data_IF_832948633211
#
_entry.id   IF_832948633211
#
_cell.length_a   1.000
_cell.length_b   1.000
_cell.length_c   1.000
_cell.angle_alpha   90.00
_cell.angle_beta   90.00
_cell.angle_gamma   90.00
#
_symmetry.space_group_name_H-M   'P 1'
#
loop_
_entity.id
_entity.type
_entity.pdbx_description
1 polymer ?
#
# COMPACT_ATOMS: atom_id res chain seq x y z
N UNK A 1 21.87 61.21 -15.66
CA UNK A 1 20.76 60.22 -15.51
C UNK A 1 20.95 59.28 -14.47
N UNK A 2 20.47 58.82 -13.30
CA UNK A 2 20.90 57.63 -12.69
C UNK A 2 20.08 55.83 -13.20
N UNK A 3 21.31 55.32 -13.22
CA UNK A 3 20.39 53.96 -13.43
C UNK A 3 20.04 53.56 -12.39
N UNK A 4 18.63 52.91 -12.57
CA UNK A 4 18.06 52.10 -11.68
C UNK A 4 18.64 50.55 -11.78
N UNK A 5 19.13 50.42 -10.34
CA UNK A 5 19.38 48.78 -10.31
C UNK A 5 18.51 48.34 -9.85
N UNK A 6 17.52 47.25 -10.13
CA UNK A 6 16.35 46.56 -10.02
C UNK A 6 16.98 45.76 -9.17
N UNK A 7 16.69 45.50 -7.69
CA UNK A 7 16.91 44.46 -6.88
C UNK A 7 15.43 43.07 -7.14
N UNK A 8 16.42 42.39 -8.19
CA UNK A 8 15.80 41.04 -8.17
C UNK A 8 15.87 40.04 -6.87
N UNK A 9 14.95 40.49 -5.81
CA UNK A 9 15.22 39.34 -4.70
C UNK A 9 15.15 38.20 -5.23
N UNK A 10 15.97 37.19 -4.51
CA UNK A 10 15.43 35.79 -5.00
C UNK A 10 14.27 35.49 -4.23
N UNK A 11 13.17 34.89 -4.93
CA UNK A 11 12.70 34.56 -4.50
C UNK A 11 12.64 32.78 -3.89
N UNK A 12 13.35 33.22 -2.37
CA UNK A 12 13.05 31.86 -1.53
C UNK A 12 11.85 31.27 -1.75
N UNK A 13 11.65 30.22 -2.33
CA UNK A 13 10.41 29.04 -2.61
C UNK A 13 10.97 28.93 -1.07
N UNK A 14 9.88 28.19 -0.17
CA UNK A 14 9.94 27.61 1.56
C UNK A 14 10.88 26.46 1.05
N UNK A 15 11.49 25.88 1.09
CA UNK A 15 11.56 24.17 1.06
C UNK A 15 10.54 23.71 0.96
N UNK A 16 10.78 22.69 0.04
CA UNK A 16 9.47 22.04 -0.08
C UNK A 16 9.04 21.37 1.29
N UNK A 17 7.90 21.03 2.02
CA UNK A 17 7.72 20.34 3.06
C UNK A 17 8.30 19.11 3.50
N UNK A 18 9.30 18.45 3.96
CA UNK A 18 9.41 17.46 4.02
C UNK A 18 8.36 16.15 4.01
N UNK A 19 8.58 15.52 2.57
CA UNK A 19 7.45 14.53 2.86
C UNK A 19 7.80 13.42 3.42
N UNK A 20 6.65 12.91 4.33
CA UNK A 20 6.49 12.15 5.60
C UNK A 20 6.81 10.67 4.81
N UNK A 21 6.76 10.55 3.16
CA UNK A 21 8.41 9.12 2.50
C UNK A 21 9.56 9.98 2.42
N UNK A 22 10.39 9.22 3.31
CA UNK A 22 11.63 8.93 3.18
C UNK A 22 12.10 8.04 2.65
N UNK A 23 13.68 7.90 2.21
CA UNK A 23 13.93 7.31 0.74
C UNK A 23 13.38 5.27 1.63
N UNK A 24 13.84 5.18 2.79
CA UNK A 24 13.66 4.07 3.29
C UNK A 24 12.10 3.34 3.31
N UNK A 25 11.03 4.59 3.19
CA UNK A 25 9.67 3.87 2.90
C UNK A 25 9.58 3.88 1.10
N UNK A 26 10.30 4.06 0.21
CA UNK A 26 10.35 4.37 -0.80
C UNK A 26 10.62 2.53 -1.21
N UNK A 27 12.40 2.45 -0.47
CA UNK A 27 12.54 1.06 -0.37
C UNK A 27 11.40 0.16 -0.09
N UNK A 28 10.66 0.05 0.89
CA UNK A 28 10.44 -0.71 2.01
C UNK A 28 8.76 -1.27 1.07
N UNK A 29 8.53 0.10 0.22
CA UNK A 29 7.45 -0.21 -0.94
C UNK A 29 7.54 -0.90 -1.96
N UNK A 30 8.78 -0.75 -2.35
CA UNK A 30 9.27 -1.59 -3.67
C UNK A 30 9.63 -2.95 -3.22
N UNK A 31 10.52 -3.33 -2.08
CA UNK A 31 10.92 -4.90 -1.53
C UNK A 31 9.29 -5.26 -1.25
N UNK A 32 8.53 -4.60 -0.39
CA UNK A 32 6.79 -5.20 -0.26
C UNK A 32 6.11 -5.74 -2.06
N UNK A 33 6.42 -4.61 -3.08
CA UNK A 33 5.70 -5.31 -4.18
C UNK A 33 6.48 -5.99 -4.17
N UNK A 34 7.74 -6.26 -5.14
CA UNK A 34 8.64 -7.69 -5.27
C UNK A 34 8.29 -8.51 -4.56
N UNK A 35 8.76 -8.75 -3.25
CA UNK A 35 8.44 -9.80 -2.63
C UNK A 35 6.90 -10.55 -2.57
N UNK A 36 5.68 -9.58 -2.84
CA UNK A 36 4.46 -10.14 -3.15
C UNK A 36 4.15 -10.70 -4.51
N UNK A 37 5.01 -9.80 -5.32
CA UNK A 37 4.77 -11.22 -6.67
C UNK A 37 5.98 -12.11 -6.65
N UNK A 38 7.18 -12.24 -6.34
CA UNK A 38 7.65 -13.01 -6.29
C UNK A 38 7.18 -14.23 -5.41
N UNK A 39 6.07 -14.43 -4.60
CA UNK A 39 5.50 -15.08 -3.61
C UNK A 39 4.12 -15.82 -4.09
N UNK A 40 3.55 -14.65 -5.33
CA UNK A 40 2.52 -15.50 -6.03
C UNK A 40 2.61 -16.54 -6.87
N UNK A 41 4.23 -16.32 -7.40
CA UNK A 41 4.56 -17.11 -8.55
C UNK A 41 5.49 -18.67 -8.10
N UNK A 42 4.23 -19.29 -8.00
CA UNK A 42 5.19 -20.61 -7.27
C UNK A 42 6.45 -21.12 -8.06
N UNK A 43 6.29 -21.16 -9.09
CA UNK A 43 7.51 -21.70 -10.35
C UNK A 43 8.31 -20.79 -10.56
N UNK A 44 9.16 -19.33 -9.66
CA UNK A 44 9.55 -18.36 -9.49
C UNK A 44 9.27 -17.60 -10.86
N UNK A 45 9.76 -16.42 -10.57
CA UNK A 45 9.68 -15.05 -11.50
C UNK A 45 10.97 -14.45 -12.49
N UNK A 46 10.98 -13.79 -13.69
CA UNK A 46 12.38 -13.17 -13.88
C UNK A 46 12.68 -11.83 -13.41
N UNK A 47 13.84 -11.18 -13.22
CA UNK A 47 13.76 -9.65 -13.44
C UNK A 47 13.25 -9.36 -14.54
N UNK A 48 13.13 -9.88 -15.56
CA UNK A 48 12.35 -9.18 -17.09
C UNK A 48 10.67 -9.20 -16.70
N UNK A 49 10.16 -10.18 -16.06
CA UNK A 49 9.03 -10.18 -16.08
C UNK A 49 8.86 -9.04 -14.74
N UNK A 50 9.27 -8.75 -13.98
CA UNK A 50 8.90 -7.57 -12.73
C UNK A 50 9.13 -6.57 -13.54
N UNK A 51 10.26 -6.31 -14.04
CA UNK A 51 10.16 -5.03 -15.10
C UNK A 51 9.17 -4.83 -15.61
N UNK A 52 8.87 -5.84 -16.38
CA UNK A 52 7.00 -5.63 -17.47
C UNK A 52 6.36 -5.63 -16.28
N UNK A 53 6.10 -6.17 -15.37
CA UNK A 53 4.44 -5.93 -14.45
C UNK A 53 4.87 -4.23 -14.18
N UNK A 54 5.71 -3.84 -13.69
CA UNK A 54 5.62 -2.46 -12.71
C UNK A 54 5.99 -1.25 -13.25
N UNK A 55 6.83 -1.60 -14.78
CA UNK A 55 7.10 -0.46 -15.70
C UNK A 55 7.95 0.17 -15.23
N UNK A 56 8.85 -0.53 -14.27
CA UNK A 56 10.17 0.20 -13.69
C UNK A 56 11.44 0.11 -14.30
N UNK A 57 12.41 1.27 -13.96
CA UNK A 57 13.92 1.30 -14.48
C UNK A 57 14.35 0.18 -14.80
N UNK A 58 14.67 -0.65 -15.37
CA UNK A 58 15.43 -2.00 -15.68
C UNK A 58 16.86 -2.06 -14.49
N UNK A 59 17.32 -0.81 -14.19
CA UNK A 59 18.37 -1.28 -13.09
C UNK A 59 18.06 -0.84 -11.65
N UNK A 60 17.08 -0.41 -11.43
CA UNK A 60 16.40 -0.21 -9.97
C UNK A 60 15.51 -1.79 -9.83
N UNK A 61 15.29 -2.55 -10.68
CA UNK A 61 14.90 -3.97 -10.47
C UNK A 61 15.85 -4.88 -9.45
N UNK A 62 17.06 -4.80 -11.22
CA UNK A 62 18.14 -6.07 -10.57
C UNK A 62 19.04 -5.54 -9.60
N UNK A 63 19.14 -3.96 -8.97
CA UNK A 63 19.59 -3.56 -8.17
C UNK A 63 18.94 -4.31 -6.41
N UNK A 64 17.57 -3.98 -6.19
CA UNK A 64 16.45 -4.32 -5.47
C UNK A 64 16.82 -5.92 -5.47
N UNK A 65 16.99 -6.54 -6.46
CA UNK A 65 16.84 -8.21 -6.39
C UNK A 65 18.31 -8.47 -6.10
N UNK A 66 19.57 -7.89 -6.66
CA UNK A 66 20.73 -8.15 -5.70
C UNK A 66 20.68 -8.01 -4.37
N UNK A 67 20.47 -6.54 -3.56
CA UNK A 67 20.28 -6.20 -2.56
C UNK A 67 19.16 -7.17 -1.17
N UNK A 68 18.15 -7.94 -2.30
CA UNK A 68 16.92 -8.63 -1.54
C UNK A 68 17.54 -10.27 -1.57
N UNK A 69 18.79 -10.68 -2.58
CA UNK A 69 19.14 -11.80 -2.65
C UNK A 69 20.65 -12.09 -1.03
N UNK A 70 21.12 -10.40 -1.01
CA UNK A 70 22.13 -10.47 -0.50
C UNK A 70 21.76 -10.68 1.16
N UNK A 71 20.65 -9.99 1.18
CA UNK A 71 19.58 -9.97 2.33
C UNK A 71 19.08 -11.28 2.69
N UNK A 72 19.05 -11.95 1.99
CA UNK A 72 18.69 -13.81 2.32
C UNK A 72 16.99 -13.66 1.89
N UNK A 73 16.51 -12.83 1.59
CA UNK A 73 15.03 -12.91 1.12
C UNK A 73 14.51 -13.58 0.07
N UNK A 74 15.05 -13.23 -1.00
CA UNK A 74 14.96 -14.31 -2.16
C UNK A 74 16.23 -15.13 -2.32
N UNK A 75 15.95 -16.32 -3.59
CA UNK A 75 16.59 -17.37 -3.83
C UNK A 75 16.94 -17.57 -5.18
N UNK A 76 17.44 -17.46 -5.71
CA UNK A 76 17.19 -17.95 -7.77
C UNK A 76 18.15 -19.13 -7.66
N UNK A 77 17.66 -19.40 -9.24
CA UNK A 77 18.02 -20.79 -10.07
C UNK A 77 18.41 -20.32 -11.38
N UNK A 78 19.77 -20.64 -11.85
CA UNK A 78 20.21 -19.92 -13.13
C UNK A 78 18.95 -20.70 -14.21
N UNK A 79 18.62 -20.10 -15.26
CA UNK A 79 17.52 -20.84 -16.32
C UNK A 79 17.89 -20.13 -17.45
N UNK A 80 17.74 -21.10 -18.44
CA UNK A 80 17.83 -20.69 -20.53
C UNK A 80 16.71 -20.61 -20.58
N UNK A 81 16.22 -19.18 -20.95
CA UNK A 81 15.24 -18.13 -21.89
C UNK A 81 15.26 -18.16 -23.04
N UNK A 82 14.92 -19.29 -23.76
CA UNK A 82 15.44 -18.34 -25.08
C UNK A 82 16.64 -18.10 -25.58
N UNK A 83 17.48 -19.05 -25.41
CA UNK A 83 19.34 -18.87 -25.53
C UNK A 83 19.92 -18.30 -24.63
N UNK A 84 19.30 -17.24 -23.69
CA UNK A 84 19.91 -16.08 -22.42
C UNK A 84 19.62 -16.85 -20.96
N UNK A 85 21.13 -16.87 -20.44
CA UNK A 85 20.83 -16.96 -18.80
C UNK A 85 20.14 -16.25 -18.39
N UNK A 86 19.01 -16.38 -17.49
CA UNK A 86 17.98 -15.91 -16.81
C UNK A 86 18.29 -16.48 -14.99
N UNK A 87 18.10 -15.02 -14.59
CA UNK A 87 17.79 -16.08 -12.86
C UNK A 87 16.57 -16.16 -12.64
N UNK A 88 15.97 -17.23 -12.22
CA UNK A 88 14.58 -17.58 -11.74
C UNK A 88 14.18 -17.10 -10.19
N UNK A 89 13.60 -16.37 -9.51
CA UNK A 89 13.70 -15.49 -8.45
C UNK A 89 12.38 -16.05 -7.99
N UNK A 90 12.73 -16.96 -6.73
CA UNK A 90 11.84 -17.62 -5.42
C UNK A 90 12.19 -16.66 -4.32
N UNK A 91 10.66 -16.68 -3.49
CA UNK A 91 10.38 -16.40 -1.98
C UNK A 91 11.48 -17.11 -1.29
N UNK A 92 12.28 -17.21 -0.20
CA UNK A 92 12.63 -17.64 0.42
C UNK A 92 11.58 -17.57 1.74
N UNK A 93 12.17 -18.77 3.22
CA UNK A 93 11.22 -18.52 4.93
C UNK A 93 11.25 -17.02 5.31
N UNK A 94 12.56 -16.72 4.97
CA UNK A 94 13.39 -15.69 5.61
C UNK A 94 12.35 -14.35 4.75
N UNK A 95 12.51 -14.30 3.61
CA UNK A 95 11.35 -13.32 3.04
C UNK A 95 10.50 -13.42 3.50
N UNK A 96 9.77 -14.18 3.71
CA UNK A 96 8.47 -14.85 3.44
C UNK A 96 7.74 -14.18 4.61
N UNK A 97 8.82 -14.28 6.01
CA UNK A 97 8.66 -13.35 7.45
C UNK A 97 8.48 -11.84 6.96
N UNK A 98 9.90 -11.74 6.46
CA UNK A 98 9.68 -10.07 6.32
C UNK A 98 8.67 -9.43 4.90
N UNK A 99 7.99 -10.45 4.27
CA UNK A 99 6.98 -9.74 3.52
C UNK A 99 5.91 -9.60 4.51
N UNK A 100 5.47 -10.62 5.64
CA UNK A 100 4.06 -10.12 6.48
C UNK A 100 4.77 -9.31 7.20
N UNK A 101 5.80 -8.65 7.88
CA UNK A 101 5.97 -7.99 8.67
C UNK A 101 6.05 -6.64 7.84
N UNK A 102 6.28 -6.55 6.33
CA UNK A 102 5.85 -5.15 5.87
C UNK A 102 4.68 -4.81 5.54
N UNK A 103 3.84 -6.11 5.58
CA UNK A 103 2.23 -6.14 5.34
C UNK A 103 1.76 -5.63 6.65
N UNK A 104 2.44 -5.94 7.42
CA UNK A 104 1.89 -5.22 9.00
C UNK A 104 2.21 -3.85 8.83
N UNK A 105 3.36 -3.40 9.08
CA UNK A 105 3.88 -2.35 9.02
C UNK A 105 3.14 -1.11 8.24
N UNK A 106 2.25 -1.38 6.12
CA UNK A 106 2.27 -0.96 5.45
C UNK A 106 1.03 -0.58 6.16
N UNK A 107 0.12 -1.76 6.16
CA UNK A 107 -0.94 -1.36 6.69
C UNK A 107 -1.44 -0.52 7.74
N UNK A 108 -1.07 -0.29 8.72
CA UNK A 108 -0.97 0.79 9.86
C UNK A 108 -0.96 2.15 8.79
N UNK A 109 -0.22 2.40 8.06
CA UNK A 109 0.40 3.36 7.61
C UNK A 109 -0.54 3.70 6.47
N UNK A 110 -0.72 2.92 5.80
CA UNK A 110 -2.03 3.06 4.67
C UNK A 110 -3.00 3.19 5.49
N UNK A 111 -3.88 2.96 6.43
CA UNK A 111 -5.08 3.36 7.30
C UNK A 111 -5.07 4.52 7.92
N UNK A 112 -3.70 5.06 8.40
CA UNK A 112 -3.51 6.32 8.79
C UNK A 112 -3.50 7.16 7.37
N UNK A 113 -2.96 7.03 6.23
CA UNK A 113 -3.20 8.35 4.86
C UNK A 113 -4.49 7.67 4.79
N UNK A 114 -5.16 6.62 4.78
CA UNK A 114 -6.38 6.72 4.03
C UNK A 114 -7.77 7.47 5.01
N UNK A 115 -7.43 7.57 6.20
CA UNK A 115 -7.89 8.34 7.27
C UNK A 115 -7.79 9.96 7.21
N UNK A 116 -6.64 10.25 6.83
CA UNK A 116 -6.02 11.78 6.77
C UNK A 116 -6.69 12.10 5.63
N UNK A 117 -6.48 10.94 4.43
CA UNK A 117 -6.93 11.46 3.19
C UNK A 117 -7.60 10.10 2.39
N UNK A 118 -8.56 10.77 2.42
CA UNK A 118 -10.10 9.57 1.78
C UNK A 118 -9.51 9.51 0.64
N UNK A 119 -9.72 8.69 -0.08
CA UNK A 119 -9.63 8.77 -2.10
C UNK A 119 -10.97 9.11 -2.66
N UNK A 120 -11.56 10.33 -1.94
CA UNK A 120 -13.07 10.74 -2.22
C UNK A 120 -12.38 11.76 -3.71
N UNK A 121 -14.19 12.06 -4.41
CA UNK A 121 -14.08 12.83 -5.46
C UNK A 121 -13.41 12.56 -6.49
N UNK A 122 -12.45 13.49 -6.96
CA UNK A 122 -11.15 13.04 -8.11
C UNK A 122 -10.20 12.05 -7.93
N UNK A 123 -9.80 11.91 -6.81
CA UNK A 123 -9.00 11.11 -6.17
C UNK A 123 -9.83 9.55 -6.24
N UNK A 124 -11.05 9.36 -6.47
CA UNK A 124 -11.29 7.97 -6.50
C UNK A 124 -10.88 7.14 -7.74
N UNK A 125 -10.25 6.04 -7.29
CA UNK A 125 -9.45 5.52 -8.70
C UNK A 125 -10.63 5.59 -9.85
N UNK A 126 -11.90 5.09 -9.96
CA UNK A 126 -12.44 5.31 -11.29
C UNK A 126 -12.96 6.67 -11.62
N UNK A 127 -12.69 7.64 -11.25
CA UNK A 127 -12.73 9.05 -11.03
C UNK A 127 -11.66 9.55 -11.90
N UNK A 128 -10.59 9.19 -11.59
CA UNK A 128 -9.13 9.29 -12.25
C UNK A 128 -9.08 9.07 -14.12
N UNK A 129 -8.39 10.00 -14.51
CA UNK A 129 -8.42 10.18 -15.94
C UNK A 129 -7.63 9.04 -15.94
N UNK A 130 -6.48 8.51 -16.06
CA UNK A 130 -5.89 7.25 -16.38
C UNK A 130 -6.23 6.21 -16.11
N UNK A 131 -7.10 5.99 -15.35
CA UNK A 131 -7.81 4.62 -15.09
C UNK A 131 -8.73 4.49 -15.85
N UNK A 132 -9.51 5.58 -16.12
CA UNK A 132 -10.28 5.37 -17.11
C UNK A 132 -10.03 5.36 -18.50
N UNK A 133 -9.24 6.15 -19.33
CA UNK A 133 -8.61 5.43 -19.95
C UNK A 133 -7.78 4.17 -20.15
N UNK A 134 -7.28 3.23 -18.66
CA UNK A 134 -6.99 1.99 -18.76
C UNK A 134 -8.52 0.85 -19.06
N UNK A 135 -9.58 1.64 -18.36
CA UNK A 135 -10.25 0.78 -19.00
C UNK A 135 -10.82 0.77 -20.15
N UNK A 136 -11.38 1.97 -20.88
CA UNK A 136 -11.22 2.53 -22.24
C UNK A 136 -10.66 1.55 -22.97
N UNK A 137 -9.26 1.24 -22.58
CA UNK A 137 -7.52 0.61 -23.38
C UNK A 137 -8.71 -0.80 -23.39
N UNK A 138 -8.50 -1.37 -22.75
CA UNK A 138 -8.73 -3.02 -22.35
C UNK A 138 -10.38 -3.32 -22.96
N UNK A 139 -11.39 -2.56 -22.96
CA UNK A 139 -12.83 -2.61 -23.63
C UNK A 139 -12.35 -2.77 -25.05
N UNK A 140 -10.92 -1.60 -25.40
CA UNK A 140 -10.73 -2.09 -26.72
C UNK A 140 -9.91 -2.83 -27.07
N UNK A 141 -9.70 -3.87 -26.37
CA UNK A 141 -9.05 -5.47 -26.80
C UNK A 141 -10.36 -6.21 -26.83
N UNK A 142 -11.43 -5.85 -26.49
CA UNK A 142 -12.58 -6.79 -26.50
C UNK A 142 -13.39 -7.12 -27.86
N UNK A 143 -13.35 -8.89 -28.05
CA UNK A 143 -13.61 -8.62 -29.28
C UNK A 143 -15.32 -8.90 -29.33
N UNK A 144 -15.62 -9.34 -28.43
CA UNK A 144 -17.28 -9.62 -28.33
C UNK A 144 -17.80 -8.95 -27.15
N UNK A 145 -19.57 -9.22 -27.36
CA UNK A 145 -20.05 -8.97 -26.72
C UNK A 145 -20.27 -9.49 -25.04
N UNK A 146 -20.23 -11.10 -25.28
CA UNK A 146 -19.80 -11.91 -23.94
C UNK A 146 -18.73 -11.29 -23.23
N UNK A 147 -17.43 -10.79 -24.09
CA UNK A 147 -15.99 -10.87 -23.70
C UNK A 147 -16.42 -9.42 -22.41
N UNK A 148 -17.19 -8.23 -22.97
CA UNK A 148 -17.59 -7.11 -22.49
C UNK A 148 -18.32 -7.40 -21.02
N UNK A 149 -19.35 -7.96 -21.45
CA UNK A 149 -20.21 -8.43 -20.40
C UNK A 149 -19.18 -9.09 -19.48
N UNK A 150 -18.75 -10.03 -19.05
CA UNK A 150 -17.58 -10.75 -18.36
C UNK A 150 -16.86 -10.02 -17.57
N UNK A 151 -15.99 -9.09 -18.18
CA UNK A 151 -15.50 -8.08 -17.87
C UNK A 151 -16.04 -7.01 -17.00
N UNK A 152 -17.04 -6.69 -16.95
CA UNK A 152 -18.41 -5.47 -16.50
C UNK A 152 -18.66 -6.38 -15.39
N UNK A 153 -19.06 -7.52 -15.27
CA UNK A 153 -19.66 -8.45 -14.10
C UNK A 153 -17.95 -8.60 -13.17
N UNK A 154 -17.10 -9.10 -13.63
CA UNK A 154 -15.71 -8.86 -12.52
C UNK A 154 -15.73 -7.43 -12.29
N UNK A 155 -15.64 -6.27 -12.65
CA UNK A 155 -15.66 -4.85 -12.31
C UNK A 155 -16.96 -4.68 -11.09
N UNK A 156 -17.77 -5.21 -11.32
CA UNK A 156 -19.19 -5.25 -10.66
C UNK A 156 -18.94 -5.80 -9.15
N UNK A 157 -18.20 -7.35 -9.42
CA UNK A 157 -18.18 -8.04 -8.28
C UNK A 157 -16.83 -7.60 -7.45
N UNK A 158 -15.76 -6.68 -8.11
CA UNK A 158 -14.82 -6.15 -7.14
C UNK A 158 -14.89 -5.13 -6.90
N UNK A 159 -16.13 -4.29 -6.91
CA UNK A 159 -16.56 -2.82 -5.95
C UNK A 159 -17.83 -3.79 -5.11
N UNK A 160 -17.97 -5.05 -5.43
CA UNK A 160 -19.22 -5.30 -3.95
C UNK A 160 -18.27 -5.71 -2.98
N UNK A 161 -17.50 -6.24 -3.09
CA UNK A 161 -16.49 -7.02 -2.27
C UNK A 161 -15.74 -5.62 -1.65
N UNK A 162 -15.52 -4.61 -2.23
CA UNK A 162 -15.32 -3.40 -1.73
C UNK A 162 -16.06 -2.93 -0.91
N UNK A 163 -17.70 -3.18 -0.74
CA UNK A 163 -18.63 -2.33 0.05
C UNK A 163 -18.35 -3.31 0.67
N UNK A 164 -18.60 -4.67 1.14
CA UNK A 164 -18.46 -5.33 2.14
C UNK A 164 -17.31 -5.30 3.22
N UNK A 165 -15.98 -5.20 2.55
CA UNK A 165 -15.05 -5.03 3.64
C UNK A 165 -15.02 -3.63 4.17
N UNK A 166 -15.80 -2.74 3.48
CA UNK A 166 -15.68 -0.82 4.19
C UNK A 166 -17.27 -1.43 4.83
N UNK A 167 -17.98 -2.11 5.04
CA UNK A 167 -19.14 -1.98 6.19
C UNK A 167 -18.30 -3.04 7.30
N UNK A 168 -17.99 -4.14 6.59
CA UNK A 168 -17.35 -4.32 8.36
C UNK A 168 -16.18 -3.65 8.84
N UNK A 169 -15.21 -3.02 8.13
CA UNK A 169 -14.22 -1.58 8.79
C UNK A 169 -15.21 -1.09 9.87
N UNK A 170 -16.47 -0.58 9.34
CA UNK A 170 -17.32 0.57 9.92
C UNK A 170 -18.14 0.10 11.42
N UNK A 171 -18.37 -1.36 10.72
CA UNK A 171 -18.81 -2.33 11.92
C UNK A 171 -17.84 -2.53 13.16
N UNK A 172 -16.39 -2.79 12.65
CA UNK A 172 -15.50 -2.58 13.41
C UNK A 172 -15.18 -1.74 14.30
N UNK A 173 -15.57 0.03 13.89
CA UNK A 173 -14.98 0.68 15.00
C UNK A 173 -16.15 1.17 15.16
N UNK A 174 -17.42 1.16 15.36
CA UNK A 174 -18.75 1.58 15.90
C UNK A 174 -18.66 0.58 17.22
N UNK A 175 -17.89 -0.75 16.91
CA UNK A 175 -17.98 -1.95 17.89
C UNK A 175 -16.81 -1.01 19.09
N UNK A 176 -15.50 -0.61 18.70
CA UNK A 176 -14.73 0.10 19.33
C UNK A 176 -15.50 1.48 20.10
N UNK A 177 -16.38 2.39 19.50
CA UNK A 177 -16.75 3.51 20.10
C UNK A 177 -17.72 2.73 21.01
N UNK A 178 -18.69 2.02 21.22
CA UNK A 178 -19.43 1.52 21.96
C UNK A 178 -18.66 1.42 23.14
N UNK A 179 -17.20 0.29 23.23
CA UNK A 179 -16.56 0.11 24.29
C UNK A 179 -16.18 1.44 24.95
N UNK A 180 -15.49 2.04 24.24
CA UNK A 180 -15.15 3.65 24.79
C UNK A 180 -16.20 4.48 25.22
N UNK A 181 -17.46 4.28 24.45
CA UNK A 181 -18.70 4.61 26.09
C UNK A 181 -18.68 3.90 26.80
N UNK A 182 -18.81 2.74 26.97
CA UNK A 182 -18.84 2.14 28.43
C UNK A 182 -17.88 2.72 29.30
N UNK A 183 -16.42 2.49 28.99
CA UNK A 183 -14.98 3.12 29.72
C UNK A 183 -15.58 4.47 29.88
N UNK A 184 -16.22 5.07 29.60
CA UNK A 184 -16.78 7.01 29.88
C UNK A 184 -17.46 6.62 30.60
N UNK A 185 -18.43 6.01 30.18
CA UNK A 185 -19.53 5.50 31.59
C UNK A 185 -18.44 4.92 32.87
N UNK A 186 -18.17 3.99 33.07
CA UNK A 186 -17.50 3.43 34.31
C UNK A 186 -16.54 4.63 34.64
N UNK A 187 -15.86 5.35 34.10
CA UNK A 187 -14.83 6.38 34.85
C UNK A 187 -15.66 7.48 35.57
N UNK A 188 -16.90 7.93 35.00
CA UNK A 188 -17.90 9.31 35.39
C UNK A 188 -18.61 8.42 36.17
N UNK A 189 -18.49 7.52 36.67
CA UNK A 189 -19.40 6.65 38.07
C UNK A 189 -18.20 6.58 38.80
N UNK A 190 -17.10 6.88 38.76
CA UNK A 190 -16.35 6.75 40.04
C UNK A 190 -16.31 8.18 41.00
N UNK A 191 -16.59 7.16 42.29
CA UNK A 191 -17.06 8.51 43.05
C UNK A 191 -15.77 9.27 43.98
N UNK A 192 -14.65 8.76 43.52
CA UNK A 192 -13.63 9.15 44.05
C UNK A 192 -12.58 8.70 42.72
N UNK A 193 -12.07 9.59 42.04
CA UNK A 193 -10.93 9.63 40.76
C UNK A 193 -9.39 8.70 41.53
N UNK A 194 -8.84 7.30 40.79
CA UNK A 194 -7.92 6.71 41.35
C UNK A 194 -6.96 6.58 39.79
N UNK A 195 -6.16 7.30 39.34
CA UNK A 195 -5.25 6.71 38.52
C UNK A 195 -4.88 5.21 37.64
N UNK A 196 -4.67 4.26 39.10
CA UNK A 196 -4.93 3.02 39.35
C UNK A 196 -6.21 2.29 38.67
N UNK A 197 -7.33 2.96 39.24
CA UNK A 197 -8.65 2.28 38.72
C UNK A 197 -8.83 2.77 37.55
N UNK A 198 -9.01 3.75 36.91
CA UNK A 198 -8.86 4.39 35.74
C UNK A 198 -7.85 3.45 34.41
N UNK A 199 -6.75 2.76 34.77
CA UNK A 199 -5.73 2.43 34.00
C UNK A 199 -6.68 0.81 33.71
N UNK A 200 -7.00 0.73 35.25
CA UNK A 200 -8.03 -1.13 35.30
C UNK A 200 -9.04 -1.02 33.99
N UNK A 201 -9.81 -0.35 34.32
CA UNK A 201 -10.58 0.03 33.86
C UNK A 201 -10.56 -0.37 31.96
N UNK A 202 -9.68 0.98 31.71
CA UNK A 202 -9.09 0.84 30.22
C UNK A 202 -8.11 -0.26 30.17
N UNK A 203 -7.79 -1.08 30.50
CA UNK A 203 -6.95 -2.25 30.34
C UNK A 203 -8.13 -3.20 29.43
N UNK A 204 -9.16 -3.14 30.89
CA UNK A 204 -10.39 -4.43 29.77
C UNK A 204 -11.04 -4.30 29.30
N UNK A 205 -11.07 -2.96 28.26
CA UNK A 205 -11.47 -2.31 27.22
C UNK A 205 -10.32 -3.16 25.81
N UNK A 206 -9.00 -3.14 26.36
CA UNK A 206 -8.05 -3.72 24.99
C UNK A 206 -8.14 -5.54 25.26
N UNK A 207 -8.39 -6.16 26.37
CA UNK A 207 -8.64 -7.45 26.23
C UNK A 207 -10.32 -7.79 25.66
N UNK A 208 -11.01 -6.90 24.86
CA UNK A 208 -12.21 -6.95 24.16
C UNK A 208 -11.71 -7.30 22.89
N UNK A 209 -10.85 -6.22 21.79
CA UNK A 209 -10.73 -5.77 21.01
C UNK A 209 -9.88 -7.19 20.02
#
# INVERSE_FOLDING_TARGET
MPRHHSFHRPHHFPPPPRMPFGREMIKELRELVFLWTIAEESEGITGYDLQKNYQAKQTNVYRTLNEMTEAGYITFKETTVKGRAQKLYSISPKGQKYLNYLRRKWTTRISFLTDVVPPEGRFFPPRQKHRQKHILHEIDQLETQDQLLDYLDTLHKHYQRRIKRLEKHSQNIQKIMQELENVIGEITQLSDFSQEKAKTIIKKMFENI
#
